data_IF_075442183561
#
_entry.id   IF_075442183561
#
_cell.length_a   1.000
_cell.length_b   1.000
_cell.length_c   1.000
_cell.angle_alpha   90.00
_cell.angle_beta   90.00
_cell.angle_gamma   90.00
#
_symmetry.space_group_name_H-M   'P 1'
#
loop_
_entity.id
_entity.type
_entity.pdbx_description
1 polymer ?
#
# COMPACT_ATOMS: atom_id res chain seq x y z
N UNK A 1 -8.02 -20.62 -6.41
CA UNK A 1 -7.60 -19.53 -7.20
C UNK A 1 -6.24 -20.33 -7.06
N UNK A 2 -5.77 -19.35 -8.47
CA UNK A 2 -4.26 -20.32 -9.21
C UNK A 2 -3.00 -19.71 -7.92
N UNK A 3 -2.23 -20.22 -8.15
CA UNK A 3 -1.09 -20.12 -7.31
C UNK A 3 -0.59 -19.13 -7.67
N UNK A 4 -0.11 -18.35 -8.71
CA UNK A 4 0.35 -17.02 -9.13
C UNK A 4 -0.60 -15.93 -8.77
N UNK A 5 -1.83 -15.80 -8.78
CA UNK A 5 -2.93 -14.96 -8.03
C UNK A 5 -2.43 -15.04 -6.68
N UNK A 6 -2.51 -16.06 -6.07
CA UNK A 6 -2.35 -15.91 -4.51
C UNK A 6 -1.18 -15.33 -4.30
N UNK A 7 0.18 -15.73 -4.65
CA UNK A 7 1.24 -14.98 -4.61
C UNK A 7 1.62 -13.18 -4.86
N UNK A 8 0.61 -12.76 -5.90
CA UNK A 8 0.09 -10.95 -6.42
C UNK A 8 -0.49 -10.85 -5.54
N UNK A 9 -1.25 -11.22 -4.45
CA UNK A 9 -2.23 -10.57 -3.34
C UNK A 9 -0.98 -10.90 -2.31
N UNK A 10 -0.50 -11.88 -2.30
CA UNK A 10 0.32 -11.95 -0.79
C UNK A 10 1.48 -10.86 -0.81
N UNK A 11 2.02 -10.86 -2.14
CA UNK A 11 3.47 -9.39 -1.93
C UNK A 11 2.52 -8.15 -2.08
N UNK A 12 1.18 -7.80 -2.42
CA UNK A 12 0.78 -6.15 -1.92
C UNK A 12 0.21 -6.39 -0.98
N UNK A 13 -0.12 -7.46 -0.24
CA UNK A 13 -0.41 -7.36 1.37
C UNK A 13 1.14 -7.28 2.03
N UNK A 14 1.74 -7.88 1.74
CA UNK A 14 3.65 -7.35 2.34
C UNK A 14 3.62 -6.16 2.35
N UNK A 15 4.10 -5.49 1.05
CA UNK A 15 4.28 -4.56 0.51
C UNK A 15 3.82 -2.83 1.00
N UNK A 16 2.50 -3.27 1.21
CA UNK A 16 1.90 -2.33 1.61
C UNK A 16 1.85 -2.70 3.26
N UNK A 17 2.10 -3.47 4.27
CA UNK A 17 2.08 -3.53 5.70
C UNK A 17 3.40 -2.84 5.90
N UNK A 18 4.55 -3.41 5.05
CA UNK A 18 6.01 -2.93 5.01
C UNK A 18 5.80 -1.11 4.83
N UNK A 19 5.38 -0.56 4.07
CA UNK A 19 5.06 0.80 3.91
C UNK A 19 4.98 1.58 5.12
N UNK A 20 3.51 0.68 5.64
CA UNK A 20 2.73 1.37 6.59
C UNK A 20 3.64 1.21 7.71
N UNK A 21 4.70 0.63 7.66
CA UNK A 21 5.36 0.34 9.20
C UNK A 21 6.37 1.16 9.01
N UNK A 22 7.33 1.47 7.89
CA UNK A 22 8.12 2.11 7.21
C UNK A 22 7.91 3.80 7.70
N UNK A 23 6.87 4.30 7.38
CA UNK A 23 5.98 5.46 7.38
C UNK A 23 5.48 5.59 8.67
N UNK A 24 5.53 4.68 9.49
CA UNK A 24 5.07 5.00 11.60
C UNK A 24 6.70 5.31 11.69
N UNK A 25 7.50 4.45 11.57
CA UNK A 25 8.49 4.67 12.27
C UNK A 25 9.26 5.91 11.63
N UNK A 26 9.37 6.55 10.06
CA UNK A 26 9.83 7.40 10.13
C UNK A 26 9.41 8.44 10.54
N UNK A 27 7.54 8.90 10.99
CA UNK A 27 7.05 9.48 11.26
C UNK A 27 7.31 9.63 13.06
N UNK A 28 7.85 8.64 13.83
CA UNK A 28 8.12 8.39 15.15
C UNK A 28 9.66 9.37 14.79
N UNK A 29 10.20 8.99 13.74
CA UNK A 29 11.46 9.53 13.91
C UNK A 29 11.57 10.83 13.11
N UNK A 30 10.67 11.94 13.41
CA UNK A 30 10.38 12.98 13.12
C UNK A 30 10.44 13.26 11.45
N UNK A 31 10.96 12.77 10.82
CA UNK A 31 10.94 12.61 9.14
C UNK A 31 9.00 12.79 8.57
N UNK A 32 9.27 14.35 8.25
CA UNK A 32 8.05 14.91 7.37
C UNK A 32 7.36 13.76 6.38
N UNK A 33 6.46 13.14 6.41
CA UNK A 33 5.49 12.63 5.16
C UNK A 33 5.67 13.70 4.12
N UNK A 34 6.33 13.02 2.92
CA UNK A 34 5.63 13.21 1.73
C UNK A 34 4.93 13.34 0.81
N UNK A 35 3.65 12.30 1.36
CA UNK A 35 2.34 12.25 0.43
C UNK A 35 2.04 13.18 0.96
N UNK A 36 1.28 14.78 0.16
CA UNK A 36 0.92 15.53 0.55
C UNK A 36 -0.42 15.48 1.14
N UNK A 37 -1.42 14.16 0.09
CA UNK A 37 -2.91 13.81 0.80
C UNK A 37 -2.73 13.03 1.75
N UNK A 38 -1.61 12.36 2.25
CA UNK A 38 -1.74 11.81 2.97
C UNK A 38 -1.03 12.04 4.29
N UNK A 39 -0.29 13.38 4.52
CA UNK A 39 0.06 14.88 5.52
C UNK A 39 -1.27 15.43 5.91
N UNK A 40 -2.10 15.46 4.83
CA UNK A 40 -3.50 16.38 4.90
C UNK A 40 -4.26 15.30 5.88
N UNK A 41 -4.29 14.14 5.51
CA UNK A 41 -5.44 13.33 6.34
C UNK A 41 -4.78 13.22 7.17
N UNK A 42 -3.55 12.83 8.01
CA UNK A 42 -3.23 12.74 9.24
C UNK A 42 -3.17 14.11 9.92
N UNK A 43 -2.83 15.36 9.15
CA UNK A 43 -3.52 16.86 9.66
C UNK A 43 -4.86 16.97 10.36
N UNK A 44 -5.94 16.24 9.52
CA UNK A 44 -7.26 16.40 9.81
C UNK A 44 -7.64 15.52 10.92
N UNK A 45 -7.40 14.20 10.32
CA UNK A 45 -8.07 12.95 11.33
C UNK A 45 -7.24 12.18 12.70
N UNK A 46 -5.91 12.56 12.26
CA UNK A 46 -5.02 12.04 13.21
C UNK A 46 -4.57 10.79 12.24
N UNK A 47 -3.03 10.15 12.81
CA UNK A 47 -2.34 9.33 12.42
C UNK A 47 -3.07 7.61 12.48
N UNK A 48 -3.87 7.41 13.27
CA UNK A 48 -4.67 6.71 13.63
C UNK A 48 -5.29 6.34 12.40
N UNK A 49 -6.40 7.09 12.15
CA UNK A 49 -7.33 7.16 11.37
C UNK A 49 -7.00 7.09 9.54
N UNK A 50 -6.07 7.59 9.75
CA UNK A 50 -5.19 7.93 8.40
C UNK A 50 -4.17 6.39 7.94
N UNK A 51 -4.13 5.72 8.52
CA UNK A 51 -3.45 4.62 9.03
C UNK A 51 -4.58 3.57 8.77
N UNK A 52 -5.90 3.25 9.29
CA UNK A 52 -7.31 2.75 9.16
C UNK A 52 -7.38 2.83 7.66
N UNK A 53 -7.64 3.96 6.91
CA UNK A 53 -8.00 4.17 5.99
C UNK A 53 -7.10 4.32 4.74
N UNK A 54 -5.43 3.84 4.89
CA UNK A 54 -4.93 3.22 4.17
C UNK A 54 -4.90 1.75 3.70
N UNK A 55 -5.17 1.46 5.03
CA UNK A 55 -5.64 -0.01 5.44
C UNK A 55 -6.44 -0.81 4.12
N UNK A 56 -7.85 -0.11 4.76
CA UNK A 56 -9.09 -0.40 4.22
C UNK A 56 -8.68 -0.20 2.58
N UNK A 57 -8.09 1.06 1.86
CA UNK A 57 -7.83 1.03 0.45
C UNK A 57 -7.18 -0.53 0.38
N UNK A 58 -6.20 -0.85 0.65
CA UNK A 58 -5.28 -2.25 0.08
C UNK A 58 -5.95 -2.91 0.26
N UNK A 59 -7.12 -3.46 0.68
CA UNK A 59 -8.09 -4.43 1.17
C UNK A 59 -9.08 -4.49 -0.06
N UNK A 60 -9.71 -3.43 0.01
CA UNK A 60 -10.91 -2.78 -1.30
C UNK A 60 -9.65 -3.20 -2.02
N UNK A 61 -9.07 -2.80 -2.55
CA UNK A 61 -7.84 -2.69 -4.18
C UNK A 61 -8.17 -4.55 -4.32
N UNK A 62 -7.82 -5.47 -3.50
CA UNK A 62 -8.03 -7.04 -3.87
C UNK A 62 -9.35 -6.91 -4.18
N UNK A 63 -10.42 -7.02 -3.43
CA UNK A 63 -11.76 -7.40 -3.41
C UNK A 63 -12.01 -6.78 -5.12
N UNK A 64 -11.86 -5.43 -5.28
CA UNK A 64 -12.03 -5.17 -6.96
C UNK A 64 -11.41 -5.50 -7.34
N UNK A 65 -10.03 -5.85 -7.38
CA UNK A 65 -9.34 -6.65 -8.52
C UNK A 65 -10.08 -8.40 -8.20
N UNK A 66 -10.18 -9.10 -7.74
CA UNK A 66 -10.77 -10.43 -7.38
C UNK A 66 -11.99 -9.77 -8.76
N UNK A 67 -12.88 -8.94 -8.24
CA UNK A 67 -14.42 -8.52 -9.15
C UNK A 67 -14.27 -8.24 -10.21
N UNK A 68 -12.98 -7.21 -10.82
CA UNK A 68 -12.66 -6.94 -12.19
C UNK A 68 -12.09 -7.90 -13.24
N UNK A 69 -11.85 -8.61 -12.15
CA UNK A 69 -10.62 -10.10 -12.81
C UNK A 69 -11.61 -10.97 -13.76
N UNK A 70 -12.91 -10.99 -13.06
CA UNK A 70 -14.68 -11.51 -13.37
C UNK A 70 -15.00 -11.11 -14.84
N UNK A 71 -14.09 -10.01 -15.27
CA UNK A 71 -14.80 -9.48 -16.45
C UNK A 71 -13.82 -9.09 -17.08
N UNK A 72 -12.45 -8.81 -16.84
CA UNK A 72 -11.28 -8.39 -17.44
C UNK A 72 -10.10 -9.17 -16.90
N UNK A 73 -9.41 -9.97 -18.09
CA UNK A 73 -8.40 -11.00 -17.55
C UNK A 73 -6.97 -10.16 -17.11
N UNK A 74 -7.08 -9.16 -17.53
CA UNK A 74 -6.00 -7.70 -17.30
C UNK A 74 -6.04 -7.52 -15.66
N UNK A 75 -6.99 -7.53 -15.14
CA UNK A 75 -6.90 -6.82 -14.19
C UNK A 75 -5.70 -7.43 -12.93
N UNK A 76 -5.40 -8.32 -13.34
CA UNK A 76 -4.04 -9.59 -12.12
C UNK A 76 -2.69 -8.51 -12.66
N UNK A 77 -2.55 -8.13 -14.39
CA UNK A 77 -1.87 -7.68 -14.73
C UNK A 77 -1.77 -6.11 -13.74
N UNK A 78 -2.26 -5.65 -13.92
CA UNK A 78 -2.48 -3.83 -13.26
C UNK A 78 -2.06 -4.16 -11.80
N UNK A 79 -2.73 -5.23 -10.90
CA UNK A 79 -2.38 -5.58 -9.53
C UNK A 79 -0.53 -5.70 -9.54
N UNK A 80 -0.53 -6.56 -10.20
CA UNK A 80 1.05 -6.75 -10.48
C UNK A 80 2.17 -5.77 -10.77
N UNK A 81 1.55 -4.81 -11.70
CA UNK A 81 2.49 -3.55 -11.67
C UNK A 81 2.44 -2.54 -10.47
N UNK A 82 1.41 -2.87 -10.30
CA UNK A 82 1.05 -1.84 -8.62
C UNK A 82 2.00 -2.45 -7.42
N UNK A 83 2.19 -3.59 -7.49
CA UNK A 83 3.10 -4.13 -6.65
C UNK A 83 4.43 -3.73 -6.82
N UNK A 84 5.20 -2.96 -8.09
CA UNK A 84 6.19 -2.60 -8.31
C UNK A 84 6.17 -1.53 -7.77
N UNK A 85 5.16 -0.60 -7.92
CA UNK A 85 5.51 0.60 -7.07
C UNK A 85 5.22 0.56 -5.96
N UNK A 86 4.46 -0.18 -5.49
CA UNK A 86 4.50 -0.24 -3.99
C UNK A 86 6.32 -0.70 -3.27
N UNK A 87 6.71 -1.48 -3.83
CA UNK A 87 7.89 -1.84 -3.58
C UNK A 87 8.88 -0.70 -3.59
N UNK A 88 8.81 0.05 -4.78
CA UNK A 88 9.36 1.31 -5.08
C UNK A 88 9.22 1.79 -3.26
N UNK A 89 8.03 2.52 -3.44
CA UNK A 89 7.97 2.96 -2.36
C UNK A 89 8.49 2.58 -1.01
N UNK A 90 8.22 1.27 -0.69
CA UNK A 90 9.04 0.74 0.37
C UNK A 90 10.14 0.86 0.51
N UNK A 91 11.15 0.64 -0.42
CA UNK A 91 12.57 0.92 -1.11
C UNK A 91 12.93 2.31 -0.67
N UNK A 92 12.10 3.50 -1.03
CA UNK A 92 12.28 5.06 -0.85
C UNK A 92 12.13 5.39 0.31
N UNK A 93 11.16 4.78 1.34
CA UNK A 93 10.83 4.73 3.04
C UNK A 93 11.63 4.08 3.55
N UNK A 94 12.42 3.11 3.22
CA UNK A 94 14.20 2.63 4.02
C UNK A 94 15.08 3.36 3.93
N UNK A 95 15.03 4.19 2.46
CA UNK A 95 16.36 5.02 2.11
C UNK A 95 15.97 6.38 3.11
N UNK A 96 15.16 6.61 3.21
CA UNK A 96 15.00 8.06 4.31
C UNK A 96 14.61 7.67 5.49
N UNK A 97 15.01 5.99 5.96
CA UNK A 97 15.18 5.51 7.61
C UNK A 97 16.31 5.51 7.55
N UNK A 98 17.45 5.31 6.52
CA UNK A 98 18.59 5.19 7.28
C UNK A 98 19.36 6.30 7.11
#
# INVERSE_FOLDING_TARGET
MGKTRFYIVYLWLTFNLLDLITTHVGLQGGNGELNPIYRRLMAQFGLLPALGVKMALVLITIVLTALLARRWGKAWQVLRTTNIVACIGVLWNLVMLS
#
